data_IF_150535801297
#
_entry.id   IF_150535801297
#
_cell.length_a   1.000
_cell.length_b   1.000
_cell.length_c   1.000
_cell.angle_alpha   90.00
_cell.angle_beta   90.00
_cell.angle_gamma   90.00
#
_symmetry.space_group_name_H-M   'P 1'
#
loop_
_entity.id
_entity.type
_entity.pdbx_description
1 polymer ?
#
# COMPACT_ATOMS: atom_id res chain seq x y z
N UNK A 1 14.42 25.15 -4.08
CA UNK A 1 13.44 24.77 -3.81
C UNK A 1 13.95 23.39 -4.05
N UNK A 2 14.35 22.54 -2.83
CA UNK A 2 15.00 21.23 -2.81
C UNK A 2 14.14 20.32 -3.11
N UNK A 3 14.30 19.07 -3.83
CA UNK A 3 13.18 17.90 -4.12
C UNK A 3 12.87 17.25 -2.85
N UNK A 4 11.86 17.03 -2.21
CA UNK A 4 11.68 16.01 -1.58
C UNK A 4 11.82 14.58 -2.20
N UNK A 5 12.62 13.62 -1.75
CA UNK A 5 13.11 12.25 -2.33
C UNK A 5 12.56 11.54 -1.40
N UNK A 6 11.89 10.51 -1.71
CA UNK A 6 12.04 9.29 -0.69
C UNK A 6 12.66 8.67 -0.43
N UNK A 7 12.92 7.94 1.24
CA UNK A 7 13.64 7.48 1.93
C UNK A 7 13.10 6.19 2.51
N UNK A 8 13.86 5.08 2.58
CA UNK A 8 13.24 4.18 3.63
C UNK A 8 14.67 4.50 4.61
N UNK A 9 13.72 5.07 6.13
CA UNK A 9 14.86 5.54 7.04
C UNK A 9 14.66 4.26 7.94
N UNK A 10 16.11 3.99 8.62
CA UNK A 10 16.98 2.89 9.23
C UNK A 10 17.03 3.24 10.51
N UNK A 11 16.58 2.74 11.66
CA UNK A 11 17.35 3.43 12.98
C UNK A 11 18.91 2.66 13.08
N UNK A 12 19.57 3.36 13.82
CA UNK A 12 20.79 3.08 14.35
C UNK A 12 21.27 1.61 15.25
N UNK A 13 19.50 1.26 15.70
CA UNK A 13 20.18 -0.03 16.17
C UNK A 13 19.96 -1.18 15.65
N UNK A 14 19.00 -0.94 14.45
CA UNK A 14 19.37 -2.26 13.30
C UNK A 14 20.34 -2.18 12.83
N UNK A 15 21.18 -1.10 12.57
CA UNK A 15 22.68 -1.43 11.85
C UNK A 15 23.58 -2.25 12.68
N UNK A 16 23.29 -1.99 14.14
CA UNK A 16 24.29 -2.92 15.45
C UNK A 16 23.70 -3.76 15.84
N UNK A 17 22.42 -4.78 14.92
CA UNK A 17 22.02 -5.69 15.42
C UNK A 17 23.12 -7.00 15.28
N UNK A 18 23.33 -7.77 16.31
CA UNK A 18 24.24 -9.25 16.13
C UNK A 18 23.79 -10.38 15.54
N UNK A 19 22.17 -10.22 15.15
CA UNK A 19 22.01 -11.19 14.31
C UNK A 19 21.76 -11.34 13.22
N UNK A 20 22.50 -12.67 12.35
CA UNK A 20 23.44 -12.56 10.91
C UNK A 20 22.60 -12.85 10.04
N UNK A 21 21.55 -13.45 10.74
CA UNK A 21 20.39 -13.52 9.64
C UNK A 21 19.64 -12.89 9.31
N UNK A 22 18.95 -11.61 10.63
CA UNK A 22 18.24 -10.41 9.76
C UNK A 22 19.35 -9.28 9.55
N UNK A 23 20.30 -9.53 9.46
CA UNK A 23 21.56 -8.41 8.92
C UNK A 23 21.23 -8.73 7.59
N UNK A 24 21.50 -9.90 6.90
CA UNK A 24 21.07 -10.42 5.28
C UNK A 24 19.80 -9.81 4.62
N UNK A 25 18.91 -10.20 5.86
CA UNK A 25 17.25 -9.99 4.93
C UNK A 25 17.42 -8.10 5.14
N UNK A 26 18.04 -7.41 6.19
CA UNK A 26 18.33 -5.94 6.21
C UNK A 26 18.62 -5.53 4.80
N UNK A 27 20.03 -6.24 4.74
CA UNK A 27 21.13 -6.00 3.62
C UNK A 27 20.36 -6.30 2.44
N UNK A 28 19.24 -7.18 1.84
CA UNK A 28 18.71 -7.60 1.12
C UNK A 28 17.31 -6.55 0.49
N UNK A 29 17.22 -5.88 1.52
CA UNK A 29 16.02 -4.81 1.96
C UNK A 29 16.46 -3.09 1.32
N UNK A 30 17.71 -3.04 2.03
CA UNK A 30 18.17 -2.00 1.61
C UNK A 30 18.61 -2.05 -0.05
N UNK A 31 19.09 -3.14 -0.88
CA UNK A 31 19.69 -3.58 -2.14
C UNK A 31 18.67 -3.33 -3.23
N UNK A 32 17.29 -4.02 -2.69
CA UNK A 32 16.15 -3.96 -3.45
C UNK A 32 15.48 -2.56 -3.40
N UNK A 33 15.52 -1.46 -2.19
CA UNK A 33 14.99 -0.51 -2.09
C UNK A 33 15.92 0.75 -2.98
N UNK A 34 17.39 0.04 -2.80
CA UNK A 34 18.48 1.48 -3.88
C UNK A 34 18.14 0.99 -5.17
N UNK A 35 17.66 -0.38 -5.49
CA UNK A 35 17.26 -0.90 -7.47
C UNK A 35 16.49 0.04 -7.69
N UNK A 36 15.20 0.14 -6.70
CA UNK A 36 13.85 1.35 -6.89
C UNK A 36 14.30 2.65 -7.09
N UNK A 37 15.37 3.14 -6.65
CA UNK A 37 16.34 4.47 -7.03
C UNK A 37 15.43 5.09 -5.53
N UNK A 38 15.10 4.49 -4.23
CA UNK A 38 14.47 4.68 -2.90
C UNK A 38 16.11 5.67 -2.31
N UNK A 39 15.91 6.27 -1.88
CA UNK A 39 17.40 6.79 -0.51
C UNK A 39 17.38 5.92 0.54
N UNK A 40 17.97 5.60 0.91
CA UNK A 40 17.87 5.07 2.86
C UNK A 40 19.05 6.10 3.46
N UNK A 41 18.36 5.97 4.52
CA UNK A 41 18.74 7.19 5.50
C UNK A 41 18.50 6.68 7.14
N UNK A 42 19.73 7.06 7.62
CA UNK A 42 20.39 6.71 9.23
C UNK A 42 19.40 7.78 10.10
N UNK A 43 18.21 6.82 11.08
CA UNK A 43 17.28 7.62 11.41
C UNK A 43 17.85 7.71 13.58
N UNK A 44 17.24 8.78 14.12
CA UNK A 44 18.17 8.81 15.77
C UNK A 44 16.68 8.54 16.29
N UNK A 45 16.14 7.04 16.59
CA UNK A 45 14.82 6.98 16.98
C UNK A 45 14.58 8.46 18.04
N UNK A 46 13.37 9.06 17.88
CA UNK A 46 13.62 10.15 19.06
C UNK A 46 12.69 9.81 20.20
N UNK A 47 12.40 8.53 20.41
CA UNK A 47 11.87 7.98 21.32
C UNK A 47 12.26 6.54 22.17
N UNK A 48 13.14 6.25 23.18
CA UNK A 48 13.83 5.53 23.33
C UNK A 48 13.51 4.06 23.83
N UNK A 49 11.72 4.54 24.41
CA UNK A 49 11.12 3.54 24.73
C UNK A 49 9.90 2.80 23.64
N UNK A 50 10.40 3.79 22.28
CA UNK A 50 9.23 2.71 20.92
C UNK A 50 10.82 2.53 19.64
N UNK A 51 11.26 1.66 20.15
CA UNK A 51 11.97 0.86 19.37
C UNK A 51 11.27 0.52 18.11
N UNK A 52 11.31 1.05 16.94
CA UNK A 52 10.83 1.49 16.00
C UNK A 52 11.62 0.98 14.50
N UNK A 53 12.34 0.00 14.35
CA UNK A 53 13.77 -0.17 13.56
C UNK A 53 13.53 0.68 12.27
N UNK A 54 12.44 0.46 11.53
CA UNK A 54 12.16 0.82 9.76
C UNK A 54 11.04 1.60 9.96
N UNK A 55 11.18 2.94 9.15
CA UNK A 55 10.40 4.02 8.80
C UNK A 55 9.88 3.89 7.38
N UNK A 56 9.30 4.32 6.74
CA UNK A 56 8.64 4.87 5.47
C UNK A 56 8.73 6.53 5.55
N UNK A 57 9.85 7.04 4.88
CA UNK A 57 9.77 8.46 4.96
C UNK A 57 9.56 9.09 3.58
N UNK A 58 9.49 10.33 3.32
CA UNK A 58 9.36 11.19 2.55
C UNK A 58 10.15 12.79 3.15
N UNK A 59 10.88 13.13 2.79
CA UNK A 59 11.69 14.49 3.18
C UNK A 59 13.26 14.21 2.25
N UNK A 60 13.70 15.76 3.05
CA UNK A 60 15.19 15.80 2.16
C UNK A 60 16.45 15.64 3.16
N UNK A 61 17.52 15.12 2.90
CA UNK A 61 18.46 14.86 3.12
C UNK A 61 18.99 16.00 4.28
N UNK A 62 18.53 15.59 5.87
CA UNK A 62 18.77 15.90 6.77
C UNK A 62 17.98 16.19 7.85
N UNK A 63 16.25 15.68 6.85
CA UNK A 63 15.28 16.27 7.95
C UNK A 63 15.74 15.36 9.28
N UNK A 64 14.60 16.01 10.41
CA UNK A 64 14.61 14.99 11.41
C UNK A 64 12.90 14.01 10.85
N UNK A 65 13.39 12.67 11.06
CA UNK A 65 12.07 12.18 10.94
C UNK A 65 10.54 12.47 11.68
N UNK A 66 9.69 13.57 11.34
CA UNK A 66 8.71 14.03 12.08
C UNK A 66 7.37 13.57 11.33
N UNK A 67 6.69 12.12 12.46
CA UNK A 67 5.67 11.95 12.12
C UNK A 67 4.48 12.72 11.77
N UNK A 68 4.01 13.07 10.32
CA UNK A 68 2.67 14.03 10.53
C UNK A 68 1.98 13.88 11.91
N UNK A 69 1.08 15.08 12.07
CA UNK A 69 0.75 15.21 13.38
C UNK A 69 -0.85 14.46 13.29
N UNK A 70 -1.46 13.80 12.04
CA UNK A 70 -2.35 13.71 11.56
C UNK A 70 -2.47 12.07 11.15
N UNK A 71 -1.74 11.44 11.10
CA UNK A 71 -1.12 10.10 10.65
C UNK A 71 0.11 9.39 11.08
N UNK A 72 0.26 8.61 10.91
CA UNK A 72 1.74 7.26 11.38
C UNK A 72 2.00 7.21 10.10
N UNK A 73 3.71 7.34 10.37
CA UNK A 73 4.54 6.85 9.28
C UNK A 73 4.25 5.41 9.19
N UNK A 74 4.76 4.41 7.68
CA UNK A 74 4.56 3.40 7.75
C UNK A 74 5.59 3.05 8.57
N UNK A 75 5.95 1.85 9.34
CA UNK A 75 6.61 1.94 10.18
C UNK A 75 6.72 0.06 10.40
N UNK A 76 7.94 -0.74 10.66
CA UNK A 76 8.24 -2.19 10.49
C UNK A 76 8.84 -2.35 11.99
N UNK A 77 8.78 -3.18 13.09
CA UNK A 77 9.49 -3.74 13.59
C UNK A 77 10.60 -4.74 13.38
N UNK A 78 11.69 -5.09 13.64
CA UNK A 78 12.69 -6.05 13.59
C UNK A 78 12.64 -7.48 13.15
N UNK A 79 11.15 -8.13 14.52
CA UNK A 79 10.76 -9.16 14.54
C UNK A 79 9.71 -9.43 13.43
N UNK A 80 8.74 -7.88 13.01
CA UNK A 80 7.63 -8.27 11.96
C UNK A 80 8.11 -8.09 10.30
N UNK A 81 9.36 -7.27 10.17
CA UNK A 81 10.56 -7.84 8.94
C UNK A 81 10.34 -9.42 8.27
N UNK A 82 10.78 -10.37 9.64
CA UNK A 82 10.58 -11.87 9.40
C UNK A 82 9.18 -12.68 9.03
N UNK A 83 8.28 -11.53 9.36
CA UNK A 83 6.66 -11.87 9.06
C UNK A 83 6.09 -11.20 7.83
N UNK A 84 5.97 -12.15 6.63
CA UNK A 84 5.84 -12.30 5.35
C UNK A 84 4.59 -11.10 5.26
N UNK A 85 3.14 -11.52 5.84
CA UNK A 85 2.32 -10.42 6.11
C UNK A 85 2.48 -9.46 6.43
N UNK A 86 3.08 -9.07 7.65
CA UNK A 86 3.41 -7.74 7.90
C UNK A 86 4.37 -6.62 7.29
N UNK A 87 5.41 -7.75 6.54
CA UNK A 87 6.27 -6.64 5.50
C UNK A 87 5.62 -6.33 4.26
N UNK A 88 5.02 -7.18 3.61
CA UNK A 88 3.59 -7.05 2.50
C UNK A 88 2.98 -5.68 2.81
N UNK A 89 1.97 -5.27 4.31
CA UNK A 89 1.19 -4.75 4.82
C UNK A 89 2.19 -3.59 4.98
N UNK A 90 3.36 -3.94 5.29
CA UNK A 90 4.18 -2.16 5.32
C UNK A 90 4.54 -1.62 3.72
N UNK A 91 4.81 -2.49 3.07
CA UNK A 91 5.62 -2.30 1.57
C UNK A 91 4.21 -1.73 0.94
N UNK A 92 2.98 -2.09 1.06
CA UNK A 92 1.94 -1.57 0.55
C UNK A 92 1.83 -0.02 0.99
N UNK A 93 1.84 -0.41 2.16
CA UNK A 93 1.79 1.33 3.09
C UNK A 93 2.62 2.56 2.63
N UNK A 94 4.39 2.16 2.25
CA UNK A 94 5.45 2.28 2.18
C UNK A 94 5.11 3.16 0.44
N UNK A 95 4.91 1.88 -0.82
CA UNK A 95 4.71 2.20 -1.63
C UNK A 95 3.13 2.94 -2.36
N UNK A 96 2.08 2.94 -1.12
CA UNK A 96 1.12 4.25 -1.39
C UNK A 96 1.58 5.17 -1.01
N UNK A 97 2.46 5.58 0.07
CA UNK A 97 2.87 7.27 0.12
C UNK A 97 4.00 7.99 -0.56
N UNK A 98 4.80 6.74 -1.57
CA UNK A 98 5.63 6.87 -2.12
C UNK A 98 4.86 7.70 -3.76
N UNK A 99 4.29 6.89 -4.30
CA UNK A 99 3.41 6.71 -5.30
C UNK A 99 2.51 8.25 -5.03
N UNK A 100 1.83 8.12 -3.74
CA UNK A 100 1.16 9.52 -3.71
C UNK A 100 2.01 10.90 -3.82
N UNK A 101 3.13 10.78 -3.75
CA UNK A 101 4.29 11.84 -3.49
C UNK A 101 4.48 12.67 -4.75
N UNK A 102 5.11 11.40 -6.07
CA UNK A 102 5.38 11.28 -7.05
C UNK A 102 4.17 11.81 -8.07
N UNK A 103 3.28 11.20 -8.04
CA UNK A 103 1.79 11.11 -8.68
C UNK A 103 0.92 12.88 -8.02
N UNK A 104 1.10 12.90 -7.14
CA UNK A 104 -0.03 13.96 -6.37
C UNK A 104 0.80 15.10 -6.04
N UNK A 105 1.59 15.31 -5.44
CA UNK A 105 2.29 16.37 -4.39
C UNK A 105 3.03 17.09 -5.66
N UNK A 106 3.92 16.25 -6.62
CA UNK A 106 4.82 16.47 -7.22
C UNK A 106 4.11 17.93 -8.38
N UNK A 107 2.61 17.09 -8.89
CA UNK A 107 1.75 18.37 -9.96
C UNK A 107 0.58 18.13 -9.17
N UNK A 108 0.52 19.37 -8.28
CA UNK A 108 -0.55 18.57 -7.66
C UNK A 108 -2.05 19.17 -8.83
N UNK A 109 -3.04 18.73 -9.31
CA UNK A 109 -4.26 19.14 -10.05
C UNK A 109 -5.41 18.23 -9.28
N UNK A 110 -6.88 18.32 -9.34
CA UNK A 110 -7.49 17.76 -9.67
C UNK A 110 -7.67 16.43 -9.85
N UNK A 111 -7.01 16.58 -11.20
CA UNK A 111 -7.13 15.12 -12.36
C UNK A 111 -5.43 14.79 -11.79
N UNK A 112 -5.19 14.59 -11.33
CA UNK A 112 -3.71 14.00 -10.34
C UNK A 112 -4.90 13.27 -9.63
N UNK A 113 -5.05 14.30 -8.36
CA UNK A 113 -6.04 13.32 -7.06
C UNK A 113 -6.82 11.94 -7.76
N UNK A 114 -7.92 11.96 -8.81
CA UNK A 114 -8.82 11.73 -9.09
C UNK A 114 -7.93 10.29 -10.06
N UNK A 115 -6.93 10.05 -10.36
CA UNK A 115 -6.07 9.53 -11.22
C UNK A 115 -5.55 8.63 -10.39
N UNK A 116 -5.10 8.62 -9.40
CA UNK A 116 -4.32 8.27 -8.18
C UNK A 116 -5.66 7.81 -7.47
N UNK A 117 -6.56 8.28 -6.79
CA UNK A 117 -8.38 7.56 -6.43
C UNK A 117 -8.33 6.38 -7.24
N UNK A 118 -8.65 6.70 -8.57
CA UNK A 118 -8.86 5.91 -9.24
C UNK A 118 -8.27 4.72 -9.49
N UNK A 119 -6.65 4.33 -9.33
CA UNK A 119 -6.10 3.36 -9.61
C UNK A 119 -5.76 2.67 -7.64
N UNK A 120 -6.05 3.29 -6.72
CA UNK A 120 -6.03 2.55 -5.04
C UNK A 120 -7.43 2.30 -4.82
N UNK A 121 -8.53 2.68 -5.62
CA UNK A 121 -10.40 2.09 -5.37
C UNK A 121 -10.45 1.18 -4.18
N UNK A 122 -9.71 0.14 -5.10
CA UNK A 122 -10.32 -1.02 -4.34
C UNK A 122 -9.41 -1.56 -3.52
N UNK A 123 -7.70 -1.49 -3.27
CA UNK A 123 -7.39 -1.36 -2.37
C UNK A 123 -7.74 -0.78 -1.19
N UNK A 124 -8.03 0.45 -1.22
CA UNK A 124 -8.93 1.65 -0.10
C UNK A 124 -10.30 0.50 0.34
N UNK A 125 -11.23 -0.10 -0.28
CA UNK A 125 -11.93 -0.90 -0.36
C UNK A 125 -11.47 -2.29 0.86
N UNK A 126 -10.46 -2.81 0.29
CA UNK A 126 -9.93 -4.18 1.04
C UNK A 126 -9.76 -3.48 2.59
N UNK A 127 -8.99 -2.78 2.63
CA UNK A 127 -8.27 -1.93 3.98
C UNK A 127 -9.69 -1.59 4.83
N UNK A 128 -10.62 -0.67 4.31
CA UNK A 128 -11.87 -0.13 4.87
C UNK A 128 -12.90 0.34 3.88
N UNK A 129 -13.87 0.13 4.33
CA UNK A 129 -15.08 0.34 3.24
C UNK A 129 -15.76 1.88 3.80
N UNK A 130 -15.28 2.16 5.18
CA UNK A 130 -15.71 3.25 5.50
C UNK A 130 -14.77 4.41 4.61
N UNK A 131 -13.17 4.31 4.64
CA UNK A 131 -12.61 5.07 3.77
C UNK A 131 -13.00 5.66 2.41
N UNK A 132 -13.28 3.81 1.58
CA UNK A 132 -13.58 3.97 0.60
C UNK A 132 -14.68 5.16 0.05
N UNK A 133 -16.09 4.66 0.92
CA UNK A 133 -16.83 5.51 0.63
C UNK A 133 -16.38 6.74 0.75
N UNK A 134 -16.12 7.69 2.01
CA UNK A 134 -15.54 8.88 2.03
C UNK A 134 -14.48 9.62 0.92
N UNK A 135 -13.27 9.09 0.98
CA UNK A 135 -12.32 9.43 -0.09
C UNK A 135 -13.13 9.54 -1.66
N UNK A 136 -14.16 8.45 -2.09
CA UNK A 136 -14.81 8.31 -3.20
C UNK A 136 -15.79 9.83 -3.47
N UNK A 137 -16.24 10.57 -2.47
CA UNK A 137 -17.16 11.64 -1.94
C UNK A 137 -16.12 12.60 -2.18
N UNK A 138 -15.48 12.55 -1.44
CA UNK A 138 -13.91 13.82 -1.47
C UNK A 138 -13.85 13.91 -2.56
N UNK A 139 -13.63 12.86 -3.70
CA UNK A 139 -12.88 12.90 -5.04
C UNK A 139 -13.56 13.12 -5.50
N UNK A 140 -15.26 12.72 -5.48
CA UNK A 140 -16.52 13.14 -6.71
C UNK A 140 -17.02 14.79 -6.42
N UNK A 141 -16.71 15.62 -4.94
CA UNK A 141 -17.12 16.69 -5.04
C UNK A 141 -16.00 17.71 -4.41
N UNK A 142 -14.90 17.79 -5.33
CA UNK A 142 -14.47 19.27 -5.65
C UNK A 142 -15.24 20.60 -5.23
N UNK A 143 -14.86 21.09 -3.51
CA UNK A 143 -14.96 22.66 -4.02
C UNK A 143 -13.89 23.85 -4.42
N UNK A 144 -14.48 24.53 -4.73
CA UNK A 144 -13.92 25.57 -5.53
C UNK A 144 -13.44 26.71 -3.97
N UNK A 145 -14.08 26.25 -2.86
CA UNK A 145 -13.80 27.52 -1.42
C UNK A 145 -12.93 26.71 -0.91
N UNK A 146 -12.28 25.51 -0.99
CA UNK A 146 -11.13 24.71 -0.11
C UNK A 146 -9.86 24.92 -1.14
N UNK A 147 -8.70 25.20 -0.92
CA UNK A 147 -7.41 25.68 -1.64
C UNK A 147 -7.12 23.43 -1.45
N UNK A 148 -6.55 23.53 -3.03
CA UNK A 148 -6.52 21.92 -3.18
C UNK A 148 -5.35 21.39 -2.67
N UNK A 149 -4.23 22.13 -1.76
CA UNK A 149 -3.59 21.67 -1.37
C UNK A 149 -4.32 21.40 0.20
N UNK A 150 -5.20 21.73 0.74
CA UNK A 150 -5.74 21.27 1.80
C UNK A 150 -6.80 19.57 1.80
N UNK A 151 -7.19 19.98 0.61
CA UNK A 151 -7.89 18.72 0.00
C UNK A 151 -7.10 17.93 0.36
N UNK A 152 -5.71 17.46 -0.91
CA UNK A 152 -4.34 16.65 -1.30
C UNK A 152 -4.08 16.49 0.58
N UNK A 153 -3.85 16.86 1.54
CA UNK A 153 -3.35 16.95 2.75
C UNK A 153 -4.73 16.42 3.37
N UNK A 154 -5.67 16.09 3.34
CA UNK A 154 -7.09 15.51 4.07
C UNK A 154 -6.92 14.10 3.65
N UNK A 155 -7.01 14.50 2.07
CA UNK A 155 -7.47 13.04 1.60
C UNK A 155 -5.89 11.98 1.53
N UNK A 156 -5.43 12.48 1.68
CA UNK A 156 -3.82 11.82 2.45
C UNK A 156 -3.51 11.27 3.57
N UNK A 157 -4.22 12.48 4.80
CA UNK A 157 -4.04 11.87 6.18
C UNK A 157 -5.51 10.31 6.47
N UNK A 158 -6.44 10.49 5.82
CA UNK A 158 -7.82 9.74 5.55
C UNK A 158 -7.41 8.00 4.88
N UNK A 159 -6.51 8.61 4.08
CA UNK A 159 -5.69 7.65 3.37
C UNK A 159 -4.89 6.71 4.14
N UNK A 160 -3.85 7.48 4.70
CA UNK A 160 -2.82 6.68 5.44
C UNK A 160 -3.80 5.80 6.95
N UNK A 161 -4.59 6.98 7.43
CA UNK A 161 -5.27 5.99 8.60
C UNK A 161 -5.86 5.08 8.07
N UNK A 162 -6.71 4.86 7.17
CA UNK A 162 -7.25 3.86 6.26
C UNK A 162 -6.03 2.28 6.63
N UNK A 163 -4.92 2.95 6.29
CA UNK A 163 -4.09 1.99 5.88
C UNK A 163 -3.49 1.62 7.11
N UNK A 164 -3.52 2.09 8.04
CA UNK A 164 -2.78 1.95 9.24
C UNK A 164 -2.82 0.69 9.90
N UNK A 165 -4.43 -0.35 9.33
CA UNK A 165 -4.54 -1.19 10.20
C UNK A 165 -4.94 -2.37 8.38
N UNK A 166 -3.87 -3.23 8.93
CA UNK A 166 -4.54 -4.43 7.97
C UNK A 166 -5.50 -4.99 7.35
N UNK A 167 -5.69 -5.42 5.83
CA UNK A 167 -7.03 -5.53 5.33
C UNK A 167 -7.79 -6.93 6.17
N UNK A 168 -8.95 -6.97 6.34
CA UNK A 168 -9.24 -7.87 7.15
C UNK A 168 -9.99 -8.80 5.88
N UNK A 169 -10.76 -10.04 6.09
CA UNK A 169 -10.73 -10.99 5.46
C UNK A 169 -12.38 -10.43 4.72
N UNK A 170 -13.19 -9.76 5.34
CA UNK A 170 -14.39 -9.14 4.93
C UNK A 170 -14.04 -7.89 3.92
N UNK A 171 -13.23 -7.14 4.20
CA UNK A 171 -12.74 -5.82 3.36
C UNK A 171 -12.36 -6.34 2.36
N UNK A 172 -11.39 -7.91 1.95
CA UNK A 172 -11.02 -8.24 0.83
C UNK A 172 -11.91 -8.92 0.34
N UNK A 173 -12.97 -9.61 1.07
CA UNK A 173 -14.00 -10.10 -0.02
C UNK A 173 -14.71 -9.24 -0.23
N UNK A 174 -15.18 -7.64 0.02
CA UNK A 174 -16.07 -6.82 -0.47
C UNK A 174 -15.32 -6.36 -1.52
N UNK A 175 -14.24 -6.27 -1.83
CA UNK A 175 -12.96 -5.75 -2.92
C UNK A 175 -12.81 -6.78 -4.02
N UNK A 176 -12.82 -8.03 -3.63
CA UNK A 176 -12.93 -8.96 -4.30
C UNK A 176 -13.72 -9.22 -5.46
N UNK A 177 -15.46 -9.23 -4.30
CA UNK A 177 -16.90 -9.19 -5.12
C UNK A 177 -17.16 -7.73 -6.02
N UNK A 178 -16.60 -6.81 -5.49
CA UNK A 178 -16.58 -5.80 -6.60
C UNK A 178 -15.62 -6.23 -8.08
N UNK A 179 -14.78 -6.70 -7.77
CA UNK A 179 -13.91 -6.36 -9.30
C UNK A 179 -14.32 -7.68 -9.76
N UNK A 180 -15.01 -8.56 -9.16
CA UNK A 180 -15.54 -9.50 -9.94
C UNK A 180 -16.58 -9.41 -10.79
N UNK A 181 -17.42 -8.37 -10.87
CA UNK A 181 -18.46 -7.61 -11.57
C UNK A 181 -17.93 -7.26 -12.71
N UNK A 182 -16.73 -6.68 -12.62
CA UNK A 182 -16.15 -6.47 -14.40
C UNK A 182 -16.27 -7.53 -15.25
N UNK A 183 -16.16 -8.59 -15.20
CA UNK A 183 -15.80 -10.03 -15.89
C UNK A 183 -17.87 -10.89 -16.05
N UNK A 184 -18.76 -10.11 -15.35
CA UNK A 184 -19.92 -10.21 -15.73
C UNK A 184 -20.85 -10.32 -16.71
N UNK A 185 -20.42 -9.88 -18.19
CA UNK A 185 -20.66 -10.39 -19.17
C UNK A 185 -19.70 -10.76 -19.89
N UNK A 186 -18.61 -11.09 -19.59
CA UNK A 186 -17.25 -12.13 -20.10
C UNK A 186 -17.85 -13.93 -19.64
N UNK A 187 -17.97 -14.16 -18.77
CA UNK A 187 -17.91 -15.14 -17.94
C UNK A 187 -19.22 -15.72 -18.04
N UNK A 188 -19.72 -16.92 -18.53
CA UNK A 188 -20.62 -17.96 -18.71
C UNK A 188 -21.28 -17.94 -16.99
N UNK A 189 -22.18 -18.75 -16.87
CA UNK A 189 -23.02 -19.00 -15.14
C UNK A 189 -22.57 -19.46 -15.12
N UNK A 190 -21.50 -21.12 -14.73
CA UNK A 190 -21.16 -21.27 -14.53
C UNK A 190 -19.79 -20.59 -13.78
N UNK A 191 -19.15 -20.19 -14.60
CA UNK A 191 -17.93 -19.68 -14.36
C UNK A 191 -17.94 -18.32 -13.10
N UNK A 192 -19.34 -17.77 -13.52
CA UNK A 192 -19.67 -16.65 -12.09
C UNK A 192 -19.77 -17.55 -11.01
N UNK A 193 -20.36 -18.24 -11.27
CA UNK A 193 -20.75 -19.02 -9.76
C UNK A 193 -19.46 -19.37 -9.23
N UNK A 194 -18.44 -19.89 -10.08
CA UNK A 194 -17.27 -20.87 -9.42
C UNK A 194 -16.22 -19.31 -9.29
N UNK A 195 -16.80 -18.34 -9.87
CA UNK A 195 -15.85 -16.96 -9.05
C UNK A 195 -16.17 -16.52 -7.59
N UNK A 196 -17.55 -16.71 -7.76
CA UNK A 196 -18.34 -16.01 -6.78
C UNK A 196 -18.14 -16.74 -5.64
N UNK A 197 -18.33 -18.02 -5.73
CA UNK A 197 -18.53 -19.28 -4.30
C UNK A 197 -16.88 -19.43 -3.69
N UNK A 198 -15.86 -19.24 -4.64
CA UNK A 198 -14.31 -18.64 -4.43
C UNK A 198 -13.94 -17.92 -3.67
N UNK A 199 -14.81 -16.71 -4.07
CA UNK A 199 -14.57 -15.82 -2.74
C UNK A 199 -14.84 -16.01 -1.64
N UNK A 200 -16.70 -16.26 -1.80
CA UNK A 200 -17.36 -16.66 -0.26
C UNK A 200 -16.74 -18.04 0.62
N UNK A 201 -15.81 -18.91 -0.12
CA UNK A 201 -14.99 -19.95 1.20
C UNK A 201 -13.80 -18.80 1.03
N UNK A 202 -13.41 -17.99 0.73
CA UNK A 202 -12.48 -17.20 1.47
C UNK A 202 -13.13 -16.37 2.58
N UNK A 203 -13.98 -16.02 2.36
CA UNK A 203 -14.62 -15.11 3.16
C UNK A 203 -15.08 -15.88 4.89
N UNK A 204 -15.51 -17.80 4.68
CA UNK A 204 -15.51 -18.54 5.77
C UNK A 204 -14.19 -19.15 5.84
N UNK A 205 -13.05 -18.91 5.27
CA UNK A 205 -12.04 -19.29 5.95
C UNK A 205 -11.64 -20.49 5.86
N UNK A 206 -12.21 -20.88 4.59
CA UNK A 206 -12.32 -22.62 3.95
C UNK A 206 -11.19 -22.28 3.18
N UNK A 207 -10.96 -21.59 2.31
CA UNK A 207 -10.10 -21.40 1.21
C UNK A 207 -8.76 -20.36 1.70
N UNK A 208 -7.50 -20.35 1.42
CA UNK A 208 -6.38 -19.11 1.59
C UNK A 208 -7.10 -17.82 0.48
N UNK A 209 -6.45 -16.68 0.74
CA UNK A 209 -6.70 -15.83 -0.17
C UNK A 209 -6.17 -15.50 -1.70
N UNK A 210 -5.00 -16.66 -1.92
CA UNK A 210 -4.44 -16.78 -2.81
C UNK A 210 -5.24 -17.25 -3.59
N UNK A 211 -6.28 -18.08 -3.62
CA UNK A 211 -7.18 -19.13 -4.34
C UNK A 211 -7.68 -18.00 -5.20
N UNK A 212 -9.34 -16.99 -4.30
CA UNK A 212 -9.40 -16.00 -5.29
C UNK A 212 -9.12 -15.11 -5.93
N UNK A 213 -8.00 -14.45 -5.41
CA UNK A 213 -6.84 -13.47 -5.91
C UNK A 213 -6.42 -13.77 -7.33
N UNK A 214 -6.21 -15.14 -7.52
CA UNK A 214 -5.40 -15.93 -8.64
C UNK A 214 -6.44 -16.56 -9.75
N UNK A 215 -7.64 -16.65 -9.23
CA UNK A 215 -8.46 -16.66 -10.34
C UNK A 215 -9.18 -15.68 -10.94
N UNK A 216 -9.14 -14.57 -9.99
CA UNK A 216 -9.35 -13.04 -10.46
C UNK A 216 -8.32 -12.44 -11.88
N UNK A 217 -7.13 -12.92 -11.15
CA UNK A 217 -5.99 -12.08 -11.93
C UNK A 217 -6.09 -12.84 -13.29
N UNK A 218 -6.48 -14.54 -12.80
CA UNK A 218 -6.43 -15.38 -14.50
C UNK A 218 -7.77 -14.64 -15.02
N UNK A 219 -8.71 -14.27 -14.58
CA UNK A 219 -9.70 -13.51 -15.26
C UNK A 219 -9.40 -12.25 -16.12
N UNK A 220 -8.49 -11.63 -15.31
CA UNK A 220 -8.25 -10.19 -16.12
C UNK A 220 -7.76 -10.22 -17.16
N UNK A 221 -6.49 -11.25 -17.09
CA UNK A 221 -5.45 -12.15 -18.49
C UNK A 221 -6.18 -12.59 -19.35
N UNK A 222 -7.48 -12.66 -19.03
CA UNK A 222 -8.48 -13.82 -20.56
C UNK A 222 -9.01 -12.50 -20.71
N UNK A 223 -9.63 -11.99 -19.90
CA UNK A 223 -10.75 -10.80 -20.00
C UNK A 223 -9.69 -9.25 -19.71
N UNK A 224 -8.94 -8.63 -20.11
CA UNK A 224 -8.38 -7.45 -19.87
C UNK A 224 -9.42 -6.47 -19.86
N UNK A 225 -9.59 -5.55 -18.71
CA UNK A 225 -10.03 -4.64 -18.56
C UNK A 225 -9.57 -3.29 -18.28
N UNK A 226 -9.14 -2.48 -19.08
CA UNK A 226 -8.36 -1.52 -18.57
C UNK A 226 -8.22 -0.36 -17.53
N UNK A 227 -9.28 -0.41 -16.48
CA UNK A 227 -9.68 0.38 -15.23
C UNK A 227 -9.17 -0.63 -14.23
N UNK A 228 -9.37 -1.81 -14.58
CA UNK A 228 -8.65 -3.35 -13.29
C UNK A 228 -7.42 -3.28 -13.53
N UNK A 229 -6.72 -3.08 -14.84
CA UNK A 229 -5.63 -3.63 -15.22
C UNK A 229 -4.59 -2.96 -14.04
N UNK A 230 -4.82 -0.92 -14.20
CA UNK A 230 -4.12 0.03 -13.06
C UNK A 230 -4.66 0.02 -11.86
N UNK A 231 -5.45 -0.78 -11.18
CA UNK A 231 -5.68 -1.56 -10.00
C UNK A 231 -4.14 -1.51 -9.12
N UNK A 232 -3.75 -0.84 -8.18
CA UNK A 232 -2.80 -0.84 -7.07
C UNK A 232 -3.10 -2.19 -6.27
N UNK A 233 -4.44 -2.68 -6.16
CA UNK A 233 -4.65 -4.19 -5.28
C UNK A 233 -3.74 -5.62 -5.89
N UNK A 234 -3.75 -5.38 -7.33
CA UNK A 234 -3.11 -6.28 -7.95
C UNK A 234 -1.38 -6.73 -7.76
N UNK A 235 -0.67 -4.95 -7.66
CA UNK A 235 0.39 -4.95 -7.52
C UNK A 235 0.58 -3.70 -6.72
N UNK A 236 0.45 -3.67 -5.59
CA UNK A 236 0.69 -2.50 -4.57
C UNK A 236 2.12 -2.38 -4.00
N UNK A 237 2.99 -2.97 -4.68
CA UNK A 237 4.82 -2.61 -4.66
C UNK A 237 5.23 -3.24 -5.89
N UNK A 238 6.25 -3.08 -5.90
CA UNK A 238 6.90 -3.09 -7.09
C UNK A 238 7.74 -4.69 -7.33
N UNK A 239 7.61 -5.25 -7.99
CA UNK A 239 7.96 -6.98 -8.36
C UNK A 239 9.26 -7.19 -7.78
N UNK A 240 10.31 -6.10 -7.69
CA UNK A 240 11.29 -6.23 -7.12
C UNK A 240 11.59 -6.75 -5.75
N UNK A 241 10.62 -6.61 -4.65
CA UNK A 241 10.16 -7.32 -3.69
C UNK A 241 9.72 -8.82 -3.46
N UNK A 242 9.14 -9.28 -4.21
CA UNK A 242 8.73 -10.64 -4.46
C UNK A 242 10.20 -11.49 -3.83
N UNK A 243 11.20 -11.69 -4.72
CA UNK A 243 12.13 -12.20 -4.23
C UNK A 243 12.40 -12.17 -2.89
N UNK A 244 12.26 -10.85 -2.01
CA UNK A 244 12.83 -10.54 -0.92
C UNK A 244 11.87 -11.46 -0.02
N UNK A 245 10.55 -11.43 -0.30
CA UNK A 245 9.00 -11.70 0.07
C UNK A 245 9.60 -13.63 0.49
N UNK A 246 9.91 -13.85 -0.83
CA UNK A 246 10.27 -15.75 -0.51
C UNK A 246 11.52 -16.37 0.04
N UNK A 247 12.19 -15.11 0.92
CA UNK A 247 13.30 -15.28 1.49
C UNK A 247 13.06 -14.85 3.35
N UNK A 248 11.89 -14.63 3.50
CA UNK A 248 11.40 -14.12 4.64
C UNK A 248 10.26 -15.43 5.63
#
# INVERSE_FOLDING_TARGET
MERKVNYLGISSEIMSNTNHQLQEKLALLCDTVQAEKIGIMQIEAQNRDNLLPLYGYIGKKGDSLISPVNFTLPQLNIDQLLQPIVFDHFLTQFFTLFDYQQQVNQSLTKGALVKFHSRYKYLIMAYSLAAYRELGRDIANFSDAIPLEEVASKYLEKLMKAFSVAANREGQTNALMHMAGYFKRNLNSQQKQELAQTILLYRQGVVPFSKPYNLLQYWLSVYPDDYLIHQRYFLPYPQAFDYLREQL
#
